data_IF_159029355892
#
_entry.id   IF_159029355892
#
_cell.length_a   1.000
_cell.length_b   1.000
_cell.length_c   1.000
_cell.angle_alpha   90.00
_cell.angle_beta   90.00
_cell.angle_gamma   90.00
#
_symmetry.space_group_name_H-M   'P 1'
#
loop_
_entity.id
_entity.type
_entity.pdbx_description
1 polymer ?
#
# COMPACT_ATOMS: atom_id res chain seq x y z
N UNK A 1 -18.22 -42.26 2.98
CA UNK A 1 -16.46 -41.50 3.36
C UNK A 1 -17.41 -40.51 2.23
N UNK A 2 -18.18 -39.17 2.94
CA UNK A 2 -18.35 -37.76 1.86
C UNK A 2 -16.59 -37.38 1.88
N UNK A 3 -16.56 -36.88 0.43
CA UNK A 3 -15.64 -36.32 0.10
C UNK A 3 -15.70 -34.79 0.63
N UNK A 4 -14.27 -34.24 1.26
CA UNK A 4 -15.18 -32.55 2.03
C UNK A 4 -14.18 -31.50 1.01
N UNK A 5 -15.57 -31.50 0.10
CA UNK A 5 -15.08 -30.34 -1.16
C UNK A 5 -13.69 -29.09 -0.13
N UNK A 6 -12.45 -29.46 -0.44
CA UNK A 6 -11.74 -28.57 -0.48
C UNK A 6 -11.74 -27.38 -1.12
N UNK A 7 -12.99 -26.18 -0.93
CA UNK A 7 -13.11 -25.02 -1.64
C UNK A 7 -11.70 -24.42 -1.73
N UNK A 8 -10.66 -24.09 -2.52
CA UNK A 8 -10.09 -23.14 -2.12
C UNK A 8 -10.44 -21.59 -1.88
N UNK A 9 -10.41 -21.10 -0.95
CA UNK A 9 -10.44 -19.91 -1.02
C UNK A 9 -10.23 -19.02 -1.74
N UNK A 10 -9.95 -18.21 -2.43
CA UNK A 10 -10.16 -16.80 -3.66
C UNK A 10 -9.32 -16.20 -2.74
N UNK A 11 -7.83 -15.73 -3.27
CA UNK A 11 -7.34 -14.59 -2.57
C UNK A 11 -8.16 -13.17 -2.93
N UNK A 12 -8.87 -12.03 -1.96
CA UNK A 12 -9.05 -11.34 -2.05
C UNK A 12 -7.66 -9.94 -2.19
N UNK A 13 -8.13 -9.32 -3.12
CA UNK A 13 -6.60 -7.92 -3.43
C UNK A 13 -7.48 -6.73 -3.44
N UNK A 14 -6.52 -5.54 -2.66
CA UNK A 14 -7.27 -4.24 -2.97
C UNK A 14 -5.73 -3.44 -3.58
N UNK A 15 -5.54 -2.62 -4.03
CA UNK A 15 -4.76 -1.50 -4.47
C UNK A 15 -4.82 -0.15 -4.04
N UNK A 16 -3.76 0.65 -3.77
CA UNK A 16 -3.62 1.96 -3.88
C UNK A 16 -2.51 2.32 -4.74
N UNK A 17 -3.00 3.36 -5.34
CA UNK A 17 -1.73 4.16 -6.29
C UNK A 17 -1.51 5.87 -5.88
N UNK A 18 -0.13 6.54 -5.70
CA UNK A 18 0.26 7.91 -5.47
C UNK A 18 1.04 8.10 -6.69
N UNK A 19 0.61 9.40 -7.21
CA UNK A 19 0.72 9.61 -8.67
C UNK A 19 1.55 11.54 -8.55
N UNK A 20 2.95 11.45 -9.51
CA UNK A 20 3.47 12.66 -9.49
C UNK A 20 4.33 13.39 -10.79
N UNK A 21 4.79 13.80 -11.12
CA UNK A 21 5.64 14.13 -11.70
C UNK A 21 7.24 13.71 -11.65
N UNK A 22 7.51 13.22 -12.94
CA UNK A 22 9.34 13.46 -13.01
C UNK A 22 10.21 14.50 -13.04
N UNK A 23 9.20 15.50 -13.38
CA UNK A 23 10.44 16.51 -12.67
C UNK A 23 9.43 17.78 -12.34
N UNK A 24 9.53 17.70 -10.21
CA UNK A 24 8.70 18.64 -10.06
C UNK A 24 9.66 19.90 -10.12
N UNK A 25 8.96 21.18 -9.95
CA UNK A 25 9.04 22.53 -10.19
C UNK A 25 10.45 22.43 -8.46
N UNK A 26 11.51 23.29 -8.65
CA UNK A 26 12.05 23.46 -6.89
C UNK A 26 12.03 24.73 -6.54
N UNK A 27 12.37 24.54 -5.49
CA UNK A 27 12.11 25.88 -4.09
C UNK A 27 12.41 25.50 -3.29
N UNK A 28 12.74 26.54 -2.59
CA UNK A 28 13.73 26.81 -1.37
C UNK A 28 12.26 26.78 -0.11
N UNK A 29 11.03 26.47 -0.09
CA UNK A 29 10.03 26.45 0.77
C UNK A 29 10.67 25.34 2.24
N UNK A 30 9.80 24.96 3.14
CA UNK A 30 9.79 24.35 3.88
C UNK A 30 8.60 22.98 3.45
N UNK A 31 8.05 22.91 2.04
CA UNK A 31 7.12 21.74 1.60
C UNK A 31 7.11 21.99 0.07
N UNK A 32 6.68 21.06 -0.73
CA UNK A 32 6.73 20.89 -2.23
C UNK A 32 5.51 20.04 -2.36
N UNK A 33 4.82 20.26 -3.00
CA UNK A 33 3.97 19.61 -3.74
C UNK A 33 4.27 19.03 -4.61
N UNK A 34 3.85 17.91 -5.33
CA UNK A 34 4.17 16.53 -6.51
C UNK A 34 3.13 16.01 -6.82
N UNK A 35 1.73 16.34 -7.36
CA UNK A 35 0.98 15.05 -7.63
C UNK A 35 0.42 14.99 -5.90
N UNK A 36 0.69 13.54 -5.73
CA UNK A 36 0.00 12.87 -4.27
C UNK A 36 1.34 12.78 -3.63
N UNK A 37 2.29 13.53 -3.89
CA UNK A 37 3.59 13.27 -3.05
C UNK A 37 3.69 14.81 -2.63
N UNK A 38 4.11 14.68 -1.31
CA UNK A 38 4.77 15.73 -0.36
C UNK A 38 6.30 15.90 -0.46
N UNK A 39 6.70 16.49 -0.51
CA UNK A 39 8.50 16.81 -0.67
C UNK A 39 8.61 17.93 0.43
N UNK A 40 9.06 17.68 1.55
CA UNK A 40 9.48 18.08 2.70
C UNK A 40 11.19 18.32 2.79
N UNK A 41 11.69 19.04 3.70
CA UNK A 41 13.22 19.20 3.81
C UNK A 41 13.48 18.22 4.92
N UNK A 42 14.69 17.27 4.49
CA UNK A 42 15.44 16.41 5.39
C UNK A 42 15.91 17.01 6.38
N UNK A 43 14.94 16.79 7.89
CA UNK A 43 15.99 17.20 9.42
C UNK A 43 17.06 17.25 9.72
N UNK A 44 17.75 15.87 8.92
CA UNK A 44 19.37 15.57 9.60
C UNK A 44 20.04 16.52 8.10
N UNK A 45 19.28 17.25 7.54
CA UNK A 45 20.00 18.68 6.57
C UNK A 45 19.38 19.32 6.37
N UNK A 46 19.17 20.34 7.15
CA UNK A 46 18.08 21.67 7.12
C UNK A 46 18.74 22.97 6.53
N UNK A 47 20.14 22.81 6.35
CA UNK A 47 20.94 23.21 5.20
C UNK A 47 20.52 23.39 4.19
N UNK A 48 20.27 21.90 3.56
CA UNK A 48 20.08 22.13 2.33
C UNK A 48 18.59 21.99 2.28
N UNK A 49 17.93 23.09 1.21
CA UNK A 49 16.59 23.30 1.42
C UNK A 49 16.25 23.51 0.29
N UNK A 50 16.70 23.15 -1.07
CA UNK A 50 16.39 22.70 -2.55
C UNK A 50 15.26 21.77 -2.59
N UNK A 51 13.86 22.07 -2.44
CA UNK A 51 12.99 20.64 -2.88
C UNK A 51 12.94 20.67 -4.28
N UNK A 52 12.27 18.76 -4.57
CA UNK A 52 12.19 18.78 -6.19
C UNK A 52 13.43 18.32 -6.96
N UNK A 53 14.55 18.65 -6.81
CA UNK A 53 15.81 18.10 -7.27
C UNK A 53 16.02 16.48 -7.23
N UNK A 54 15.20 15.94 -6.08
CA UNK A 54 16.23 14.53 -5.72
C UNK A 54 17.08 13.81 -4.73
N UNK A 55 17.27 15.18 -4.31
CA UNK A 55 18.81 15.01 -4.05
C UNK A 55 19.12 14.93 -2.12
N UNK A 56 18.37 15.89 -1.82
CA UNK A 56 18.22 15.86 0.18
C UNK A 56 16.95 16.16 0.79
N UNK A 57 15.81 15.93 0.34
CA UNK A 57 14.44 16.26 0.39
C UNK A 57 14.18 14.13 0.69
N UNK A 58 12.88 14.37 1.58
CA UNK A 58 12.18 13.58 1.77
C UNK A 58 10.91 13.61 1.38
N UNK A 59 10.63 12.39 0.45
CA UNK A 59 9.31 12.33 -0.22
C UNK A 59 8.32 11.46 0.81
N UNK A 60 7.40 12.23 0.95
CA UNK A 60 6.01 11.34 1.72
C UNK A 60 4.86 11.19 1.24
N UNK A 61 3.81 10.28 0.99
CA UNK A 61 2.96 9.77 0.68
C UNK A 61 1.58 9.00 1.07
N UNK A 62 0.59 8.59 1.23
CA UNK A 62 -0.54 8.17 1.44
C UNK A 62 -0.95 7.21 0.45
N UNK A 63 -0.72 6.02 0.83
CA UNK A 63 -1.35 4.90 0.05
C UNK A 63 -3.08 4.61 0.44
N UNK A 64 -3.82 5.53 -0.29
CA UNK A 64 -5.53 5.42 0.16
C UNK A 64 -6.30 4.25 -0.23
N UNK A 65 -6.75 3.15 0.31
CA UNK A 65 -7.81 2.49 -0.42
C UNK A 65 -9.07 2.88 -0.23
N UNK A 66 -9.56 3.78 0.08
CA UNK A 66 -10.99 3.66 0.51
C UNK A 66 -11.87 3.80 -0.73
N UNK A 67 -11.52 4.05 -1.93
CA UNK A 67 -11.84 3.61 -3.05
C UNK A 67 -11.74 2.24 -3.61
N UNK A 68 -11.00 1.35 -3.29
CA UNK A 68 -11.18 -0.17 -3.66
C UNK A 68 -12.04 -0.51 -3.49
N UNK A 69 -12.91 -1.48 -4.86
CA UNK A 69 -14.05 -1.58 -4.68
C UNK A 69 -13.97 -2.59 -4.13
N UNK A 70 -12.92 -3.61 -3.26
CA UNK A 70 -13.00 -4.89 -2.89
C UNK A 70 -12.52 -4.60 -1.53
N UNK A 71 -12.63 -3.09 -0.78
CA UNK A 71 -11.98 -2.83 0.59
C UNK A 71 -13.07 -4.01 1.70
N UNK A 72 -14.46 -3.47 1.46
CA UNK A 72 -15.48 -4.02 2.12
C UNK A 72 -15.21 -5.54 2.49
N UNK A 73 -14.72 -6.59 1.54
CA UNK A 73 -14.77 -7.57 1.30
C UNK A 73 -13.28 -8.05 1.77
N UNK A 74 -12.27 -7.28 1.85
CA UNK A 74 -10.89 -7.20 2.38
C UNK A 74 -10.50 -7.82 3.40
N UNK A 75 -10.18 -8.76 4.15
CA UNK A 75 -10.03 -8.92 5.63
C UNK A 75 -8.59 -8.64 6.47
N UNK A 76 -8.61 -7.18 6.73
CA UNK A 76 -8.43 -6.55 7.34
C UNK A 76 -7.20 -6.96 9.07
N UNK A 77 -7.89 -8.19 9.44
CA UNK A 77 -7.33 -8.77 10.70
C UNK A 77 -6.72 -10.26 10.66
N UNK A 78 -6.41 -10.72 9.22
CA UNK A 78 -5.62 -11.77 8.90
C UNK A 78 -4.32 -11.76 8.40
N UNK A 79 -3.88 -12.59 8.08
CA UNK A 79 -2.21 -12.92 7.65
C UNK A 79 -2.56 -12.35 5.69
N UNK A 80 -1.69 -11.81 5.90
CA UNK A 80 -1.18 -11.42 4.31
C UNK A 80 -0.16 -12.48 3.24
N UNK A 81 -0.84 -12.63 2.34
CA UNK A 81 -0.29 -13.59 1.36
C UNK A 81 1.01 -13.27 0.65
N UNK A 82 0.38 -11.71 0.08
CA UNK A 82 0.92 -10.79 -0.78
C UNK A 82 1.14 -9.39 -0.09
N UNK A 83 2.45 -8.56 -0.81
CA UNK A 83 2.06 -7.18 -0.57
C UNK A 83 2.94 -6.80 -1.14
N UNK A 84 2.60 -6.07 -2.73
CA UNK A 84 3.52 -5.70 -3.83
C UNK A 84 3.14 -4.23 -3.84
N UNK A 85 4.90 -3.74 -3.78
CA UNK A 85 5.21 -1.98 -3.71
C UNK A 85 5.75 -2.03 -4.95
N UNK A 86 5.28 -1.16 -6.08
CA UNK A 86 5.74 -0.51 -6.94
C UNK A 86 6.21 0.79 -7.05
N UNK A 87 7.38 1.36 -7.00
CA UNK A 87 7.97 2.11 -7.26
C UNK A 87 8.68 2.86 -8.33
N UNK A 88 8.43 3.76 -8.90
CA UNK A 88 9.28 4.39 -9.99
C UNK A 88 9.89 5.39 -9.75
N UNK A 89 11.28 5.45 -9.92
CA UNK A 89 12.13 6.34 -9.36
C UNK A 89 12.85 6.94 -10.47
N UNK A 90 13.18 8.43 -10.33
CA UNK A 90 14.23 9.04 -11.34
C UNK A 90 15.49 9.59 -10.78
N UNK A 91 16.46 8.66 -10.82
CA UNK A 91 17.96 8.81 -9.63
C UNK A 91 18.65 10.26 -9.96
N UNK A 92 18.88 10.87 -9.04
CA UNK A 92 19.40 12.10 -9.39
C UNK A 92 21.07 12.06 -8.59
N UNK A 93 21.44 10.64 -7.47
CA UNK A 93 22.50 10.90 -6.48
C UNK A 93 22.79 9.60 -7.32
N UNK A 94 23.96 9.06 -6.42
CA UNK A 94 25.30 7.77 -6.88
C UNK A 94 24.43 6.86 -5.89
N UNK A 95 24.31 7.81 -4.70
CA UNK A 95 23.94 7.13 -3.44
C UNK A 95 22.43 6.56 -3.07
N UNK A 96 21.84 6.43 -3.91
CA UNK A 96 20.16 6.07 -4.50
C UNK A 96 20.21 4.38 -3.27
N UNK A 97 21.47 4.20 -3.39
CA UNK A 97 21.27 2.62 -3.21
C UNK A 97 21.36 2.78 -1.45
N UNK A 98 21.73 3.99 -0.73
CA UNK A 98 21.75 4.03 0.69
C UNK A 98 20.01 4.16 1.10
N UNK A 99 19.44 4.68 0.26
CA UNK A 99 18.37 4.96 0.56
C UNK A 99 17.30 3.98 0.96
N UNK A 100 16.54 4.28 1.70
CA UNK A 100 15.41 3.45 2.72
C UNK A 100 13.77 3.87 2.53
N UNK A 101 13.28 3.65 2.08
CA UNK A 101 11.69 3.28 1.73
C UNK A 101 10.76 2.64 2.94
N UNK A 102 9.40 3.22 3.19
CA UNK A 102 8.97 2.39 4.02
C UNK A 102 7.65 3.17 4.74
N UNK A 103 6.85 2.44 5.79
CA UNK A 103 5.90 2.79 6.69
C UNK A 103 7.12 3.25 8.09
N UNK A 104 6.53 4.99 8.02
CA UNK A 104 7.46 5.87 9.08
C UNK A 104 6.92 5.05 10.33
N UNK A 105 8.37 4.96 11.32
CA UNK A 105 7.89 4.65 12.98
C UNK A 105 7.99 3.04 12.98
N UNK A 106 7.60 2.60 11.68
CA UNK A 106 6.99 1.01 12.00
C UNK A 106 8.52 0.24 11.25
N UNK A 107 8.26 0.19 9.73
CA UNK A 107 9.45 -0.58 9.10
C UNK A 107 10.00 -0.06 7.91
N UNK A 108 10.81 -0.50 7.73
CA UNK A 108 11.46 0.18 6.47
C UNK A 108 12.61 -0.97 5.41
N UNK A 109 12.43 -1.15 4.15
CA UNK A 109 13.81 -1.47 3.43
C UNK A 109 14.51 -0.61 2.53
N UNK A 110 15.93 -1.57 2.30
CA UNK A 110 16.84 -0.32 1.96
C UNK A 110 16.33 -0.56 0.25
N UNK A 111 16.87 0.36 -0.36
CA UNK A 111 16.18 0.42 -2.01
C UNK A 111 17.55 -0.25 -3.21
N UNK A 112 18.67 -0.68 -2.23
CA UNK A 112 19.39 -2.11 -2.92
C UNK A 112 18.90 -3.59 -2.67
N UNK A 113 18.00 -3.78 -1.90
CA UNK A 113 17.36 -4.84 -1.96
C UNK A 113 16.51 -5.69 -2.88
N UNK A 114 16.16 -4.15 -3.72
CA UNK A 114 15.72 -4.06 -4.94
C UNK A 114 16.42 -4.51 -6.46
N UNK A 115 15.94 -5.90 -7.41
CA UNK A 115 16.98 -6.00 -8.52
C UNK A 115 16.30 -4.58 -9.72
N UNK A 116 17.14 -4.04 -10.34
CA UNK A 116 16.76 -3.20 -11.70
C UNK A 116 16.68 -1.64 -10.72
N UNK A 117 17.23 -0.92 -9.63
CA UNK A 117 17.21 0.05 -9.44
C UNK A 117 17.85 0.53 -10.73
N UNK A 118 17.15 1.59 -11.22
CA UNK A 118 17.96 2.60 -12.16
C UNK A 118 18.72 2.92 -12.20
N UNK A 119 19.56 3.45 -12.96
CA UNK A 119 20.90 4.24 -13.51
C UNK A 119 20.29 5.86 -13.06
N UNK A 120 21.52 6.58 -12.34
CA UNK A 120 21.12 7.95 -12.56
C UNK A 120 20.97 8.92 -13.69
N UNK A 121 19.80 9.48 -13.58
CA UNK A 121 19.14 10.44 -15.09
C UNK A 121 18.42 9.52 -15.51
N UNK A 122 17.88 8.12 -15.65
CA UNK A 122 17.03 7.40 -16.08
C UNK A 122 15.76 7.53 -15.23
N UNK A 123 14.88 6.98 -16.10
CA UNK A 123 13.53 6.67 -15.27
C UNK A 123 13.05 5.16 -15.00
N UNK A 124 12.95 4.40 -14.03
CA UNK A 124 12.24 3.37 -14.22
C UNK A 124 11.89 2.78 -12.66
N UNK A 125 10.81 1.80 -12.67
CA UNK A 125 10.68 1.16 -12.22
C UNK A 125 10.82 0.11 -10.71
N UNK A 126 10.75 -0.50 -9.98
CA UNK A 126 11.41 -1.43 -9.16
C UNK A 126 9.77 -1.97 -8.19
N UNK A 127 10.34 -3.41 -8.25
CA UNK A 127 8.90 -3.96 -7.26
C UNK A 127 9.52 -4.69 -6.51
N UNK A 128 9.25 -4.76 -5.05
CA UNK A 128 9.04 -5.62 -3.80
C UNK A 128 7.99 -6.23 -3.15
N UNK A 129 8.25 -7.75 -3.36
CA UNK A 129 7.35 -8.43 -1.93
C UNK A 129 7.46 -8.12 -0.72
N UNK A 130 6.82 -6.98 0.05
CA UNK A 130 7.43 -6.17 0.79
C UNK A 130 7.29 -7.86 2.10
N UNK A 131 6.91 -8.59 1.95
CA UNK A 131 6.56 -10.09 2.91
C UNK A 131 8.15 -10.35 2.65
N UNK A 132 9.12 -10.44 1.78
CA UNK A 132 10.25 -10.98 1.33
C UNK A 132 11.48 -10.05 1.89
N UNK A 133 10.65 -8.79 1.87
CA UNK A 133 12.20 -8.15 2.52
C UNK A 133 12.04 -7.39 3.86
N UNK A 134 11.14 -8.81 4.58
CA UNK A 134 11.17 -8.47 6.51
C UNK A 134 9.97 -7.69 6.88
N UNK A 135 8.90 -7.17 5.92
CA UNK A 135 7.88 -6.58 6.67
C UNK A 135 6.86 -8.12 6.77
N UNK A 136 6.03 -7.46 8.28
CA UNK A 136 5.45 -8.41 8.12
C UNK A 136 3.76 -8.34 7.73
N UNK A 137 2.95 -9.04 8.15
CA UNK A 137 1.28 -8.55 7.66
C UNK A 137 0.95 -7.55 9.18
N UNK A 138 1.38 -7.75 10.13
CA UNK A 138 1.14 -7.13 11.13
C UNK A 138 1.92 -5.75 11.20
N UNK A 139 2.81 -5.21 10.39
CA UNK A 139 3.24 -3.92 9.84
C UNK A 139 2.80 -3.48 9.42
N UNK A 140 1.79 -3.87 8.29
CA UNK A 140 0.99 -3.43 7.09
C UNK A 140 -0.36 -3.20 7.61
N UNK A 141 -1.14 -4.40 8.06
CA UNK A 141 -2.21 -4.42 8.37
C UNK A 141 -2.60 -3.32 9.89
N UNK A 142 -1.08 -3.45 10.72
CA UNK A 142 -1.17 -2.37 11.51
C UNK A 142 -1.61 -0.51 11.22
N UNK A 143 -0.40 -0.49 10.17
CA UNK A 143 -0.62 0.85 9.54
C UNK A 143 -2.09 1.11 8.85
N UNK A 144 -2.82 0.24 7.82
CA UNK A 144 -3.83 0.29 7.28
C UNK A 144 -4.80 0.57 8.06
N UNK A 145 -4.95 -0.42 9.59
CA UNK A 145 -5.81 0.18 10.08
C UNK A 145 -5.92 1.03 11.64
N UNK A 146 -4.87 2.10 11.10
CA UNK A 146 -4.42 3.03 12.29
C UNK A 146 -4.31 4.33 11.74
N UNK A 147 -6.03 5.19 12.21
CA UNK A 147 -6.67 4.77 13.27
C UNK A 147 -8.06 4.44 12.41
N UNK A 148 -8.02 3.41 11.38
CA UNK A 148 -8.87 2.42 10.60
C UNK A 148 -9.34 3.55 9.47
N UNK A 149 -8.14 4.02 8.89
CA UNK A 149 -8.62 5.28 7.48
C UNK A 149 -8.41 4.27 6.39
N UNK A 150 -8.35 3.07 6.05
CA UNK A 150 -7.91 2.31 5.07
C UNK A 150 -6.71 3.24 4.27
N UNK A 151 -5.86 3.54 5.13
CA UNK A 151 -4.86 4.53 4.42
C UNK A 151 -3.54 3.87 5.09
N UNK A 152 -2.44 3.56 4.62
CA UNK A 152 -1.07 3.30 4.77
C UNK A 152 -0.25 4.55 4.25
N UNK A 153 0.56 5.40 5.34
CA UNK A 153 1.07 6.40 5.30
C UNK A 153 2.64 5.94 4.92
N UNK A 154 3.44 6.43 3.91
CA UNK A 154 4.71 6.11 3.30
C UNK A 154 5.67 7.26 2.86
N UNK A 155 7.17 7.21 3.16
CA UNK A 155 8.02 7.36 2.66
C UNK A 155 9.03 7.37 1.94
N UNK A 156 9.74 7.93 1.21
CA UNK A 156 11.09 7.52 0.57
C UNK A 156 12.49 8.44 0.84
N UNK A 157 13.56 7.99 1.02
CA UNK A 157 14.27 9.12 1.45
C UNK A 157 14.72 10.17 0.40
N UNK A 158 15.92 10.45 -0.14
CA UNK A 158 16.70 11.47 -0.98
C UNK A 158 17.24 10.53 -1.89
N UNK A 159 17.85 11.10 -2.78
CA UNK A 159 18.81 10.84 -3.80
C UNK A 159 17.94 10.23 -5.01
N UNK A 160 16.51 10.45 -5.00
CA UNK A 160 15.67 10.18 -5.99
C UNK A 160 14.61 11.16 -6.13
N UNK A 161 13.94 11.36 -7.28
CA UNK A 161 12.31 11.48 -7.46
C UNK A 161 11.46 10.73 -7.65
N UNK A 162 10.51 11.03 -6.61
CA UNK A 162 9.02 9.63 -6.78
C UNK A 162 8.24 10.45 -7.65
N UNK A 163 7.68 9.48 -9.24
CA UNK A 163 6.73 9.83 -9.55
C UNK A 163 5.61 8.55 -9.76
N UNK A 164 5.37 7.85 -8.99
CA UNK A 164 4.61 6.89 -9.10
C UNK A 164 4.76 5.84 -7.79
N UNK A 165 3.87 5.35 -7.38
CA UNK A 165 4.32 4.36 -6.56
C UNK A 165 2.29 3.37 -6.76
N UNK A 166 2.67 2.34 -6.51
CA UNK A 166 1.55 1.52 -5.87
C UNK A 166 1.52 0.37 -4.93
N UNK A 167 0.87 0.26 -4.05
CA UNK A 167 0.30 -0.97 -3.04
C UNK A 167 -0.61 -1.68 -3.38
N UNK A 168 -0.58 -2.91 -3.30
CA UNK A 168 -1.49 -4.28 -3.67
C UNK A 168 -1.02 -5.20 -2.78
N UNK A 169 -2.11 -5.12 -1.91
CA UNK A 169 -2.28 -6.11 -0.74
C UNK A 169 -3.19 -7.42 -1.15
N UNK A 170 -2.48 -8.42 -1.07
CA UNK A 170 -3.51 -9.74 -1.22
C UNK A 170 -3.63 -10.72 -0.13
N UNK A 171 -5.23 -10.90 0.46
CA UNK A 171 -5.12 -11.65 1.87
C UNK A 171 -6.10 -13.10 1.19
N UNK A 172 -6.03 -14.18 2.10
CA UNK A 172 -6.72 -14.89 1.53
C UNK A 172 -7.86 -15.12 3.08
N UNK A 173 -9.56 -14.80 2.38
CA UNK A 173 -10.17 -15.10 3.90
C UNK A 173 -9.79 -16.40 4.56
N UNK A 174 -9.78 -16.25 6.16
CA UNK A 174 -10.33 -17.66 6.37
C UNK A 174 -11.42 -18.39 6.07
N UNK A 175 -11.53 -19.72 6.17
CA UNK A 175 -12.70 -20.96 6.18
C UNK A 175 -13.99 -20.23 6.18
N UNK A 176 -13.97 -19.90 7.97
CA UNK A 176 -15.06 -19.69 8.38
C UNK A 176 -15.76 -18.69 8.17
N UNK A 177 -15.36 -17.41 8.06
CA UNK A 177 -15.52 -16.27 7.54
C UNK A 177 -17.12 -16.27 6.01
N UNK A 178 -16.31 -17.39 4.88
CA UNK A 178 -17.06 -17.19 3.92
C UNK A 178 -18.29 -17.77 4.46
N UNK A 179 -18.05 -19.25 4.89
CA UNK A 179 -19.52 -19.59 5.68
C UNK A 179 -20.24 -18.93 6.25
N UNK A 180 -20.11 -18.44 7.02
CA UNK A 180 -20.91 -17.48 8.09
C UNK A 180 -21.95 -16.21 6.71
N UNK A 181 -21.21 -15.88 6.15
CA UNK A 181 -20.95 -14.40 5.02
C UNK A 181 -22.60 -15.35 4.34
N UNK A 182 -22.19 -16.30 4.00
CA UNK A 182 -23.12 -17.33 2.45
C UNK A 182 -24.28 -18.03 3.46
N UNK A 183 -24.25 -18.30 4.57
CA UNK A 183 -25.53 -18.57 5.57
C UNK A 183 -26.53 -17.22 5.85
N UNK A 184 -25.75 -16.21 6.48
CA UNK A 184 -26.39 -15.12 6.64
C UNK A 184 -27.63 -14.51 5.53
N UNK A 185 -27.12 -14.54 4.43
CA UNK A 185 -27.60 -13.97 2.84
C UNK A 185 -28.72 -15.13 3.29
N UNK A 186 -28.37 -16.61 3.04
CA UNK A 186 -30.01 -17.79 2.45
C UNK A 186 -30.77 -17.52 3.83
N UNK A 187 -30.19 -17.43 5.00
CA UNK A 187 -31.31 -17.27 6.48
C UNK A 187 -32.00 -15.73 5.89
N UNK A 188 -31.55 -14.83 5.46
CA UNK A 188 -32.35 -13.46 5.89
C UNK A 188 -33.32 -13.83 4.57
N UNK A 189 -33.28 -14.29 3.27
CA UNK A 189 -34.20 -14.37 2.54
C UNK A 189 -34.97 -15.39 2.60
N UNK A 190 -34.87 -16.41 3.28
CA UNK A 190 -35.50 -17.78 3.30
C UNK A 190 -36.64 -17.42 4.86
N UNK A 191 -36.06 -16.71 5.67
CA UNK A 191 -37.06 -16.23 6.84
C UNK A 191 -37.89 -15.22 6.40
N UNK A 192 -37.58 -14.13 5.56
CA UNK A 192 -38.08 -13.00 5.26
C UNK A 192 -39.49 -13.89 4.16
N UNK A 193 -39.32 -14.79 3.54
CA UNK A 193 -40.52 -15.17 2.82
C UNK A 193 -41.51 -16.24 3.49
N UNK A 194 -40.69 -16.97 4.39
CA UNK A 194 -41.62 -17.64 5.64
C UNK A 194 -42.61 -16.58 5.94
N UNK A 195 -41.98 -15.68 6.81
CA UNK A 195 -42.88 -14.28 7.70
C UNK A 195 -44.16 -13.60 6.67
N UNK A 196 -43.75 -13.86 4.97
CA UNK A 196 -44.52 -13.16 4.50
C UNK A 196 -46.03 -14.12 4.19
N UNK A 197 -45.75 -15.37 4.17
CA UNK A 197 -46.80 -16.72 4.05
C UNK A 197 -47.50 -16.77 4.97
N UNK A 198 -47.09 -15.93 6.52
CA UNK A 198 -47.87 -16.30 7.85
C UNK A 198 -48.57 -14.98 7.91
N UNK A 199 -48.81 -14.21 7.36
CA UNK A 199 -49.66 -12.87 7.23
C UNK A 199 -50.72 -13.14 6.18
N UNK A 200 -51.07 -13.85 5.63
CA UNK A 200 -52.47 -13.90 4.75
C UNK A 200 -53.48 -14.69 5.31
N UNK A 201 -53.66 -14.89 6.06
CA UNK A 201 -55.23 -14.94 7.26
C UNK A 201 -56.64 -13.85 7.22
#
# INVERSE_FOLDING_TARGET
>A
MNPALSCKALAISIAATATGSISPPTTSRTELINGDFSITVNSRNPALRLLGDGVTEITHWTFDFTNDPNLSQFPNGGTLNKALLMLTLSPRNTLITTDSTGIPGVKQLKISDSSGVPSIGTTGTITFDLLDFGFTSADILGAFNNPDTNVIPWFYQNDAIISFAKLELYAVPEPLTILGAGTAIAFGTGFKRKLAKVKKK
#
